data_IF_866304165269
#
_entry.id   IF_866304165269
#
_cell.length_a   1.000
_cell.length_b   1.000
_cell.length_c   1.000
_cell.angle_alpha   90.00
_cell.angle_beta   90.00
_cell.angle_gamma   90.00
#
_symmetry.space_group_name_H-M   'P 1'
#
loop_
_entity.id
_entity.type
_entity.pdbx_description
1 polymer ?
#
# COMPACT_ATOMS: atom_id res chain seq x y z
N UNK A 1 -18.07 59.57 5.98
CA UNK A 1 -17.33 58.60 5.37
C UNK A 1 -17.51 56.92 6.34
N UNK A 2 -18.29 57.08 7.17
CA UNK A 2 -19.09 55.54 8.00
C UNK A 2 -19.33 54.64 7.00
N UNK A 3 -20.05 55.15 5.97
CA UNK A 3 -21.18 54.08 5.13
C UNK A 3 -19.83 52.75 4.61
N UNK A 4 -19.22 53.20 3.83
CA UNK A 4 -18.26 52.28 3.27
C UNK A 4 -17.20 51.41 4.52
N UNK A 5 -17.10 51.64 6.09
CA UNK A 5 -16.42 50.48 6.47
C UNK A 5 -17.26 49.74 7.03
N UNK A 6 -19.14 49.82 7.21
CA UNK A 6 -19.80 48.77 7.96
C UNK A 6 -19.88 47.37 6.08
N UNK A 7 -19.98 48.33 4.79
CA UNK A 7 -19.49 47.10 3.77
C UNK A 7 -18.73 46.35 3.78
N UNK A 8 -17.33 46.96 3.70
CA UNK A 8 -16.21 46.11 4.03
C UNK A 8 -16.36 45.01 5.05
N UNK A 9 -16.80 45.20 5.99
CA UNK A 9 -16.87 44.24 7.38
C UNK A 9 -18.04 43.17 7.10
N UNK A 10 -18.71 43.76 6.33
CA UNK A 10 -20.05 42.60 6.06
C UNK A 10 -19.52 41.59 4.90
N UNK A 11 -18.77 42.11 4.00
CA UNK A 11 -18.16 41.49 2.69
C UNK A 11 -16.96 40.73 3.54
N UNK A 12 -16.23 40.92 4.43
CA UNK A 12 -15.14 40.14 4.83
C UNK A 12 -15.72 38.94 5.80
N UNK A 13 -17.01 39.11 6.38
CA UNK A 13 -17.59 38.18 7.62
C UNK A 13 -18.24 36.97 6.32
N UNK A 14 -18.72 37.39 5.22
CA UNK A 14 -19.76 36.75 4.36
C UNK A 14 -18.70 35.99 3.54
N UNK A 15 -17.08 36.31 3.22
CA UNK A 15 -16.33 35.67 2.17
C UNK A 15 -15.80 34.32 3.67
N UNK A 16 -15.41 35.14 4.58
CA UNK A 16 -14.91 34.17 5.59
C UNK A 16 -16.10 32.60 5.64
N UNK A 17 -17.03 33.68 6.24
CA UNK A 17 -18.55 32.49 6.00
C UNK A 17 -18.69 31.39 4.53
N UNK A 18 -18.60 31.60 3.72
CA UNK A 18 -18.39 31.34 2.54
C UNK A 18 -17.09 30.47 2.46
N UNK A 19 -16.00 30.67 2.41
CA UNK A 19 -14.66 30.07 2.50
C UNK A 19 -14.70 29.04 3.69
N UNK A 20 -14.98 29.01 5.00
CA UNK A 20 -15.03 27.99 5.39
C UNK A 20 -16.15 27.04 5.20
N UNK A 21 -17.54 27.13 5.13
CA UNK A 21 -18.32 26.25 4.32
C UNK A 21 -18.08 25.75 3.08
N UNK A 22 -17.52 25.94 2.11
CA UNK A 22 -16.85 26.07 0.99
C UNK A 22 -15.69 24.51 1.42
N UNK A 23 -14.62 24.79 2.32
CA UNK A 23 -14.10 24.32 2.60
C UNK A 23 -14.54 23.13 3.46
N UNK A 24 -15.54 22.93 4.36
CA UNK A 24 -16.60 21.47 5.11
C UNK A 24 -16.45 21.08 4.72
N UNK A 25 -17.38 21.54 3.14
CA UNK A 25 -18.12 20.83 2.07
C UNK A 25 -17.05 19.80 1.30
N UNK A 26 -16.44 21.21 1.13
CA UNK A 26 -14.77 20.10 -0.15
C UNK A 26 -14.22 19.16 0.93
N UNK A 27 -13.76 19.17 2.27
CA UNK A 27 -13.06 18.66 2.84
C UNK A 27 -14.28 17.28 3.46
N UNK A 28 -15.45 17.66 3.38
CA UNK A 28 -16.09 16.38 3.95
C UNK A 28 -16.28 15.57 2.71
N UNK A 29 -16.79 15.86 1.30
CA UNK A 29 -16.70 15.50 -0.18
C UNK A 29 -15.41 14.36 -0.64
N UNK A 30 -14.30 15.76 -0.28
CA UNK A 30 -13.39 14.58 -0.24
C UNK A 30 -12.85 13.23 0.54
N UNK A 31 -13.52 13.83 1.97
CA UNK A 31 -13.40 12.14 2.82
C UNK A 31 -14.53 11.40 2.42
N UNK A 32 -15.57 11.94 2.17
CA UNK A 32 -16.40 10.83 1.52
C UNK A 32 -15.89 9.97 0.41
N UNK A 33 -15.77 10.98 -0.97
CA UNK A 33 -15.38 10.59 -2.08
C UNK A 33 -13.75 9.23 -1.77
N UNK A 34 -12.90 9.69 -0.80
CA UNK A 34 -11.59 9.10 -0.24
C UNK A 34 -11.85 7.45 0.57
N UNK A 35 -13.13 7.75 1.06
CA UNK A 35 -13.66 6.92 1.55
C UNK A 35 -14.43 5.40 0.53
N UNK A 36 -15.06 6.13 -0.51
CA UNK A 36 -15.71 5.54 -1.26
C UNK A 36 -15.34 4.75 -2.61
N UNK A 37 -14.33 6.10 -2.98
CA UNK A 37 -13.59 5.72 -4.19
C UNK A 37 -11.83 5.66 -4.20
N UNK A 38 -11.28 4.69 -3.74
CA UNK A 38 -9.81 4.41 -3.90
C UNK A 38 -9.62 4.95 -5.49
N UNK A 39 -10.60 5.64 -6.57
CA UNK A 39 -9.94 5.77 -7.84
C UNK A 39 -10.30 6.88 -8.04
N UNK A 40 -10.73 8.05 -7.55
CA UNK A 40 -11.07 9.28 -7.97
C UNK A 40 -9.68 10.36 -7.91
N UNK A 41 -8.31 9.85 -7.22
CA UNK A 41 -6.81 10.74 -6.87
C UNK A 41 -6.62 11.46 -8.48
N UNK A 42 -7.02 10.55 -9.64
CA UNK A 42 -6.29 11.24 -11.05
C UNK A 42 -6.30 12.28 -11.25
N UNK A 43 -7.64 12.79 -11.35
CA UNK A 43 -8.54 14.03 -11.83
C UNK A 43 -8.12 15.35 -11.23
N UNK A 44 -7.96 15.19 -9.88
CA UNK A 44 -7.69 16.34 -9.60
C UNK A 44 -5.90 16.17 -9.05
N UNK A 45 -5.56 15.64 -8.51
CA UNK A 45 -3.64 15.42 -8.83
C UNK A 45 -2.80 15.74 -9.84
N UNK A 46 -3.23 15.60 -10.92
CA UNK A 46 -3.02 16.28 -12.19
C UNK A 46 -3.01 17.27 -12.34
N UNK A 47 -4.09 18.10 -11.96
CA UNK A 47 -4.33 20.09 -11.93
C UNK A 47 -3.38 20.29 -10.87
N UNK A 48 -3.28 19.55 -9.88
CA UNK A 48 -1.97 19.87 -9.30
C UNK A 48 -0.68 19.99 -9.47
N UNK A 49 0.09 19.90 -10.71
CA UNK A 49 1.10 19.23 -10.93
C UNK A 49 2.21 18.33 -10.29
N UNK A 50 1.26 17.68 -9.79
CA UNK A 50 1.90 16.31 -8.85
C UNK A 50 2.11 15.04 -10.30
N UNK A 51 2.72 14.57 -9.81
CA UNK A 51 3.59 14.11 -11.27
C UNK A 51 3.35 12.49 -11.46
N UNK A 52 2.77 12.58 -12.93
CA UNK A 52 1.71 11.41 -12.96
C UNK A 52 2.96 10.30 -13.22
N UNK A 53 4.46 10.59 -13.10
CA UNK A 53 5.54 9.43 -13.17
C UNK A 53 4.42 8.66 -12.40
N UNK A 54 4.61 8.24 -11.66
CA UNK A 54 4.08 7.27 -10.61
C UNK A 54 3.22 6.03 -11.07
N UNK A 55 1.93 6.19 -12.02
CA UNK A 55 1.43 5.45 -12.76
C UNK A 55 2.82 4.62 -13.85
N UNK A 56 3.40 5.15 -13.96
CA UNK A 56 4.35 4.51 -15.45
C UNK A 56 5.20 3.58 -14.70
N UNK A 57 5.39 3.81 -12.95
CA UNK A 57 6.45 3.31 -12.53
C UNK A 57 5.62 1.54 -11.93
N UNK A 58 4.24 1.92 -11.73
CA UNK A 58 3.34 0.85 -11.59
C UNK A 58 3.21 0.07 -12.82
N UNK A 59 2.88 -0.13 -14.16
CA UNK A 59 2.91 -0.46 -15.15
C UNK A 59 4.37 -1.34 -15.20
N UNK A 60 5.73 -0.54 -15.22
CA UNK A 60 6.48 -1.24 -14.91
C UNK A 60 6.96 -2.09 -13.90
N UNK A 61 6.50 -1.68 -13.02
CA UNK A 61 6.51 -2.84 -11.74
C UNK A 61 5.51 -4.44 -11.87
N UNK A 62 4.70 -4.08 -13.12
CA UNK A 62 3.95 -5.34 -13.30
C UNK A 62 4.80 -5.72 -14.18
N UNK A 63 5.07 -5.08 -15.01
CA UNK A 63 6.02 -5.92 -16.10
C UNK A 63 6.90 -6.74 -15.95
N UNK A 64 7.47 -6.20 -14.75
CA UNK A 64 8.86 -7.00 -13.91
C UNK A 64 8.51 -8.15 -13.04
N UNK A 65 7.23 -8.51 -13.06
CA UNK A 65 6.83 -8.96 -11.70
C UNK A 65 6.24 -10.37 -12.66
N UNK A 66 5.59 -10.17 -14.05
CA UNK A 66 5.55 -11.02 -15.27
C UNK A 66 6.41 -11.52 -15.67
N UNK A 67 7.33 -10.89 -16.51
CA UNK A 67 8.63 -11.24 -16.49
C UNK A 67 9.30 -11.84 -15.80
N UNK A 68 9.53 -11.81 -14.84
CA UNK A 68 10.49 -13.12 -13.58
C UNK A 68 9.69 -14.51 -13.53
N UNK A 69 8.43 -14.62 -13.82
CA UNK A 69 7.26 -15.02 -13.77
C UNK A 69 7.64 -16.18 -15.36
N UNK A 70 7.11 -15.16 -16.25
CA UNK A 70 7.66 -15.99 -18.09
C UNK A 70 8.58 -16.48 -17.85
N UNK A 71 9.86 -15.96 -17.16
CA UNK A 71 11.10 -16.72 -17.00
C UNK A 71 10.98 -18.49 -17.02
N UNK A 72 10.61 -18.09 -15.75
CA UNK A 72 10.43 -19.51 -15.16
C UNK A 72 9.50 -20.85 -15.76
N UNK A 73 8.26 -20.02 -16.32
CA UNK A 73 7.32 -20.34 -16.84
C UNK A 73 8.11 -20.86 -18.19
N UNK A 74 8.79 -20.07 -19.01
CA UNK A 74 8.96 -20.72 -20.31
C UNK A 74 10.36 -21.81 -20.02
N UNK A 75 10.93 -21.89 -19.19
CA UNK A 75 11.80 -22.69 -18.48
C UNK A 75 10.73 -24.30 -18.81
N UNK A 76 10.02 -23.77 -18.05
CA UNK A 76 9.54 -25.43 -17.82
C UNK A 76 8.94 -25.93 -18.98
N UNK A 77 8.01 -25.00 -19.73
CA UNK A 77 7.45 -25.08 -21.22
C UNK A 77 8.59 -26.40 -21.99
N UNK A 78 9.68 -25.55 -22.19
CA UNK A 78 11.04 -25.63 -22.83
C UNK A 78 11.37 -27.13 -22.53
N UNK A 79 11.24 -27.50 -20.78
CA UNK A 79 11.46 -29.10 -20.40
C UNK A 79 10.45 -30.30 -20.42
N UNK A 80 9.08 -29.66 -21.17
CA UNK A 80 7.86 -30.45 -21.50
C UNK A 80 7.51 -30.65 -22.55
N UNK A 81 8.64 -29.79 -23.59
CA UNK A 81 8.57 -29.88 -24.88
C UNK A 81 7.12 -29.54 -25.36
N UNK A 82 6.96 -28.08 -24.72
CA UNK A 82 5.66 -26.84 -25.16
C UNK A 82 5.99 -26.15 -25.91
N UNK A 83 5.22 -24.98 -26.70
CA UNK A 83 5.84 -24.44 -27.66
C UNK A 83 5.50 -22.68 -27.11
N UNK A 84 3.97 -22.84 -26.62
CA UNK A 84 3.20 -22.19 -26.05
C UNK A 84 2.69 -23.09 -25.11
N UNK A 85 2.46 -21.64 -23.95
CA UNK A 85 1.55 -22.15 -22.76
C UNK A 85 0.21 -23.28 -23.37
N UNK A 86 -0.73 -22.41 -24.38
CA UNK A 86 -2.03 -22.94 -24.74
C UNK A 86 -1.75 -24.58 -25.04
N UNK A 87 -0.38 -25.07 -25.22
CA UNK A 87 0.01 -26.32 -25.94
C UNK A 87 -0.42 -27.60 -24.06
N UNK A 88 -0.12 -26.82 -23.08
CA UNK A 88 -0.54 -27.92 -21.98
C UNK A 88 -1.40 -28.11 -21.89
N UNK A 89 -1.66 -29.58 -20.82
CA UNK A 89 -2.70 -29.88 -20.05
C UNK A 89 -3.13 -28.81 -19.14
N UNK A 90 -4.77 -28.98 -18.95
CA UNK A 90 -5.26 -28.15 -18.00
C UNK A 90 -4.94 -27.71 -16.96
N UNK A 91 -4.85 -29.42 -15.75
CA UNK A 91 -4.34 -29.62 -15.08
C UNK A 91 -2.62 -28.53 -14.47
N UNK A 92 -2.13 -28.37 -16.12
CA UNK A 92 -0.66 -27.72 -15.90
C UNK A 92 -0.83 -26.84 -15.98
N UNK A 93 -1.94 -25.84 -16.62
CA UNK A 93 -1.75 -24.74 -16.95
C UNK A 93 -2.56 -24.04 -15.26
N UNK A 94 -3.07 -24.62 -14.40
CA UNK A 94 -3.42 -24.57 -13.47
C UNK A 94 -2.50 -23.70 -12.44
N UNK A 95 -1.42 -24.41 -12.28
CA UNK A 95 -0.18 -24.10 -11.79
C UNK A 95 0.88 -23.19 -12.16
N UNK A 96 0.45 -22.91 -13.68
CA UNK A 96 1.37 -21.64 -14.00
C UNK A 96 0.81 -20.08 -14.41
N UNK A 97 -0.27 -20.56 -14.46
CA UNK A 97 -1.22 -18.84 -14.65
C UNK A 97 -1.59 -18.38 -12.84
N UNK A 98 -0.92 -17.04 -12.82
CA UNK A 98 -1.16 -16.29 -11.78
C UNK A 98 -2.50 -15.38 -11.96
N UNK A 99 -2.86 -15.84 -13.15
CA UNK A 99 -4.86 -15.26 -13.11
C UNK A 99 -5.48 -16.30 -13.84
N UNK A 100 -6.67 -16.25 -13.79
CA UNK A 100 -7.47 -16.93 -14.24
C UNK A 100 -7.90 -16.46 -15.97
N UNK A 101 -7.25 -16.96 -16.54
CA UNK A 101 -7.41 -16.83 -18.10
C UNK A 101 -7.74 -18.10 -18.40
N UNK A 102 -8.80 -18.55 -18.66
CA UNK A 102 -9.37 -19.84 -18.90
C UNK A 102 -9.72 -19.39 -20.70
N UNK A 103 -8.36 -19.91 -21.30
CA UNK A 103 -8.90 -20.23 -22.86
C UNK A 103 -8.54 -21.39 -22.95
N UNK A 104 -9.70 -21.95 -23.60
CA UNK A 104 -9.65 -23.57 -23.82
C UNK A 104 -9.71 -24.43 -25.00
N UNK A 105 -8.62 -24.19 -25.75
CA UNK A 105 -8.67 -24.89 -27.12
C UNK A 105 -8.32 -27.09 -26.78
N UNK A 106 -8.88 -27.49 -27.51
CA UNK A 106 -8.57 -28.74 -27.11
C UNK A 106 -8.07 -29.80 -28.50
N UNK A 107 -6.64 -28.92 -28.78
CA UNK A 107 -6.14 -29.30 -29.94
C UNK A 107 -4.87 -30.43 -29.60
N UNK A 108 -4.93 -31.66 -29.38
CA UNK A 108 -3.60 -32.55 -29.75
C UNK A 108 -2.68 -32.00 -28.51
N UNK A 109 -2.82 -32.48 -27.31
CA UNK A 109 -2.03 -32.44 -26.50
C UNK A 109 -1.11 -33.92 -26.62
N UNK A 110 -1.27 -34.93 -27.24
CA UNK A 110 -0.39 -36.76 -26.95
C UNK A 110 1.27 -36.66 -26.94
N UNK A 111 1.43 -35.51 -27.19
CA UNK A 111 3.23 -35.57 -26.99
C UNK A 111 4.39 -35.09 -26.29
N UNK A 112 3.22 -34.58 -25.09
CA UNK A 112 3.65 -33.97 -24.11
C UNK A 112 4.48 -34.40 -22.93
N UNK A 113 5.44 -34.32 -22.48
CA UNK A 113 5.73 -35.21 -21.27
C UNK A 113 4.98 -34.35 -19.64
N UNK A 114 4.85 -35.12 -19.32
CA UNK A 114 3.61 -34.63 -17.84
C UNK A 114 4.94 -33.89 -16.90
N UNK A 115 5.05 -33.24 -16.02
CA UNK A 115 5.31 -32.44 -15.19
C UNK A 115 5.97 -33.23 -14.02
N UNK A 116 7.26 -32.97 -13.88
CA UNK A 116 7.70 -33.82 -12.50
C UNK A 116 7.23 -33.73 -10.83
N UNK A 117 7.33 -33.84 -10.40
CA UNK A 117 7.23 -33.39 -9.02
C UNK A 117 7.62 -32.57 -8.61
N UNK A 118 9.25 -31.77 -8.55
CA UNK A 118 9.83 -30.92 -8.75
C UNK A 118 9.21 -29.35 -9.56
N UNK A 119 9.29 -30.08 -10.96
CA UNK A 119 8.54 -28.57 -11.81
C UNK A 119 7.27 -28.29 -11.17
N UNK A 120 6.34 -29.38 -10.50
CA UNK A 120 4.86 -28.69 -10.23
C UNK A 120 5.55 -28.09 -9.01
N UNK A 121 6.40 -28.48 -8.18
CA UNK A 121 6.54 -27.44 -7.22
C UNK A 121 7.57 -25.70 -7.31
N UNK A 122 8.20 -26.49 -8.21
CA UNK A 122 8.52 -25.16 -8.57
C UNK A 122 7.66 -23.88 -9.30
N UNK A 123 6.61 -24.10 -10.46
CA UNK A 123 6.08 -23.63 -11.13
C UNK A 123 4.70 -22.89 -9.87
N UNK A 124 3.83 -23.86 -8.87
CA UNK A 124 3.48 -23.24 -7.95
C UNK A 124 4.12 -22.07 -7.02
N UNK A 125 5.57 -22.28 -6.59
CA UNK A 125 6.42 -21.38 -5.86
C UNK A 125 5.89 -20.13 -6.54
N UNK A 126 6.35 -20.46 -7.91
CA UNK A 126 6.74 -18.97 -9.20
C UNK A 126 5.07 -18.19 -8.89
N UNK A 127 4.35 -19.34 -8.60
CA UNK A 127 2.66 -18.32 -9.28
C UNK A 127 2.44 -17.60 -7.77
N UNK A 128 2.61 -18.33 -6.38
CA UNK A 128 2.60 -17.37 -5.37
C UNK A 128 3.52 -16.39 -4.87
N UNK A 129 4.61 -16.36 -5.47
CA UNK A 129 5.53 -15.10 -5.50
C UNK A 129 4.65 -14.76 -6.40
N UNK A 130 4.72 -14.34 -7.35
CA UNK A 130 3.54 -13.66 -7.82
C UNK A 130 2.54 -12.92 -7.70
N UNK A 131 1.70 -14.17 -7.49
CA UNK A 131 0.17 -13.11 -6.88
C UNK A 131 0.85 -12.61 -5.36
N UNK A 132 1.45 -12.75 -4.52
CA UNK A 132 2.05 -11.91 -3.41
C UNK A 132 2.83 -10.50 -3.20
N UNK A 133 3.57 -10.41 -4.81
CA UNK A 133 4.12 -9.37 -5.16
C UNK A 133 2.78 -8.19 -5.90
N UNK A 134 1.96 -8.96 -6.97
CA UNK A 134 0.84 -8.20 -7.26
C UNK A 134 -0.06 -7.60 -6.19
N UNK A 135 -0.34 -8.70 -4.64
CA UNK A 135 -1.36 -8.05 -3.42
C UNK A 135 -0.25 -6.66 -2.61
N UNK A 136 0.88 -7.65 -2.62
CA UNK A 136 1.96 -6.33 -1.66
C UNK A 136 1.98 -4.77 -2.77
N UNK A 137 2.07 -4.82 -4.26
CA UNK A 137 2.34 -4.13 -4.76
C UNK A 137 1.16 -2.83 -4.22
N UNK A 138 -0.15 -3.98 -4.76
CA UNK A 138 -1.52 -2.94 -4.80
C UNK A 138 -1.57 -2.48 -2.87
N UNK A 139 -1.26 -2.94 -1.88
CA UNK A 139 -1.29 -2.50 -0.96
C UNK A 139 -0.18 -1.92 -0.48
N UNK A 140 0.94 -1.55 -1.36
CA UNK A 140 2.28 -0.24 -0.82
C UNK A 140 1.69 1.18 -1.76
N UNK A 141 0.76 0.86 -2.48
CA UNK A 141 0.35 1.88 -3.56
C UNK A 141 -0.68 2.57 -2.63
N UNK A 142 -1.56 1.57 -1.99
CA UNK A 142 -2.66 2.03 -1.61
C UNK A 142 -2.20 2.79 -0.12
N UNK A 143 -1.24 1.98 0.46
CA UNK A 143 -0.88 2.95 1.81
C UNK A 143 -0.14 3.75 1.51
N UNK A 144 0.41 4.58 0.60
CA UNK A 144 1.23 5.10 -0.06
C UNK A 144 0.79 6.79 -0.42
N UNK A 145 -0.58 6.69 -1.06
CA UNK A 145 -1.91 7.63 -1.33
C UNK A 145 -2.41 7.76 -0.04
N UNK A 146 -2.44 6.84 0.85
CA UNK A 146 -3.05 7.36 2.48
C UNK A 146 -2.00 7.98 3.12
N UNK A 147 -0.76 8.04 2.85
CA UNK A 147 0.31 8.62 3.93
C UNK A 147 0.23 10.32 3.18
N UNK A 148 0.49 10.23 2.01
CA UNK A 148 0.47 11.32 1.28
C UNK A 148 0.03 12.31 1.44
N UNK A 149 -1.85 11.67 1.72
CA UNK A 149 -3.16 12.82 2.00
C UNK A 149 -2.94 13.31 2.97
N UNK A 150 -2.92 12.46 4.37
CA UNK A 150 -2.06 12.43 5.48
C UNK A 150 -1.64 13.73 5.44
N UNK A 151 0.10 13.58 4.90
CA UNK A 151 0.76 14.67 4.82
C UNK A 151 0.55 15.62 4.51
N UNK A 152 -0.67 15.91 3.58
CA UNK A 152 -0.95 17.01 2.95
C UNK A 152 -2.32 17.85 4.04
N UNK A 153 -2.98 16.79 4.15
CA UNK A 153 -4.13 17.50 5.66
C UNK A 153 -3.40 18.04 6.67
N UNK A 154 -2.07 17.77 7.27
CA UNK A 154 -1.78 17.85 8.43
C UNK A 154 -0.83 19.25 7.97
N UNK A 155 -0.28 19.66 6.75
CA UNK A 155 0.76 20.82 6.85
C UNK A 155 -0.37 22.04 6.20
N UNK A 156 -1.57 21.57 5.40
CA UNK A 156 -2.70 22.40 5.35
C UNK A 156 -3.38 23.00 6.86
N UNK A 157 -3.84 22.11 7.66
CA UNK A 157 -4.35 22.66 8.95
C UNK A 157 -3.00 23.15 9.53
N UNK A 158 -1.62 22.80 9.70
CA UNK A 158 -0.73 23.83 10.59
C UNK A 158 -0.43 25.00 9.71
N UNK A 159 -0.62 25.09 8.43
CA UNK A 159 -1.06 26.56 7.70
C UNK A 159 -2.18 27.78 8.40
N UNK A 160 -2.88 27.08 8.08
CA UNK A 160 -4.66 27.83 8.84
C UNK A 160 -4.23 28.07 10.37
N UNK A 161 -4.11 27.01 11.08
CA UNK A 161 -3.88 27.46 12.31
C UNK A 161 -2.85 28.72 12.76
N UNK A 162 -1.50 28.60 12.19
CA UNK A 162 -0.74 29.55 11.88
C UNK A 162 -1.30 31.04 11.27
N UNK A 163 -2.02 31.21 10.23
CA UNK A 163 -2.72 32.37 10.11
C UNK A 163 -3.53 32.25 10.85
N UNK A 164 -4.78 31.98 11.62
CA UNK A 164 -5.70 32.20 12.20
C UNK A 164 -4.93 32.62 13.79
N UNK A 165 -4.01 32.22 14.24
CA UNK A 165 -2.76 32.62 15.33
C UNK A 165 -2.41 33.98 14.98
N UNK A 166 -2.07 34.13 13.95
CA UNK A 166 -1.41 35.41 13.69
C UNK A 166 -2.78 36.70 13.32
N UNK A 167 -3.81 36.87 13.11
CA UNK A 167 -4.64 36.74 12.81
C UNK A 167 -5.53 37.32 14.39
N UNK A 168 -4.98 36.25 15.18
CA UNK A 168 -5.73 36.48 16.44
C UNK A 168 -4.60 37.79 17.83
N UNK A 169 -3.38 37.97 17.11
CA UNK A 169 -2.99 39.10 17.80
C UNK A 169 -2.85 40.01 17.05
N UNK A 170 -3.37 40.76 16.15
CA UNK A 170 -3.39 41.99 15.61
C UNK A 170 -4.72 42.36 16.10
N UNK A 171 -4.67 43.73 15.54
CA UNK A 171 -5.70 44.77 16.41
C UNK A 171 -7.21 44.40 16.22
N UNK A 172 -7.54 43.66 14.84
CA UNK A 172 -8.62 43.18 14.61
C UNK A 172 -8.73 41.90 15.56
N UNK A 173 -8.25 41.30 16.28
CA UNK A 173 -8.53 40.28 17.41
C UNK A 173 -8.94 41.03 18.84
N UNK A 174 -9.15 42.05 19.03
CA UNK A 174 -8.97 42.82 20.53
C UNK A 174 -10.32 43.40 20.86
N UNK A 175 -11.29 43.56 20.14
CA UNK A 175 -12.34 44.14 19.65
C UNK A 175 -13.34 43.14 20.67
N UNK A 176 -14.78 43.61 21.21
CA UNK A 176 -15.86 43.19 21.51
C UNK A 176 -16.88 42.21 20.17
N UNK A 177 -16.12 42.67 19.19
CA UNK A 177 -17.24 41.92 18.08
C UNK A 177 -17.69 40.89 18.01
N UNK A 178 -18.69 40.40 17.47
CA UNK A 178 -19.28 38.66 17.44
C UNK A 178 -18.21 37.92 16.65
N UNK A 179 -17.61 38.60 15.36
CA UNK A 179 -16.26 38.37 14.80
C UNK A 179 -14.77 38.03 15.16
N UNK A 180 -14.91 38.74 16.66
CA UNK A 180 -13.41 38.32 16.97
C UNK A 180 -13.45 37.28 18.40
N UNK A 181 -14.72 36.88 18.68
CA UNK A 181 -15.00 35.84 18.89
C UNK A 181 -14.91 34.87 18.69
N UNK A 182 -15.35 34.22 17.25
CA UNK A 182 -15.20 33.71 16.05
C UNK A 182 -13.37 33.47 15.84
N UNK A 183 -13.05 34.58 15.74
CA UNK A 183 -11.47 34.08 15.23
C UNK A 183 -11.01 33.86 16.84
N UNK A 184 -11.26 33.78 17.76
CA UNK A 184 -10.39 33.38 19.14
C UNK A 184 -11.06 32.03 19.36
N UNK A 185 -12.41 31.57 19.06
CA UNK A 185 -12.53 30.40 19.26
C UNK A 185 -11.54 29.40 17.93
N UNK A 186 -11.63 29.67 17.26
CA UNK A 186 -10.99 28.91 15.72
C UNK A 186 -9.40 28.95 16.15
N UNK A 187 -8.91 29.90 17.06
CA UNK A 187 -7.34 29.62 17.46
C UNK A 187 -7.37 28.95 17.99
N UNK A 188 -8.51 28.06 19.14
CA UNK A 188 -8.74 27.69 20.06
C UNK A 188 -8.14 26.39 19.33
N UNK A 189 -9.76 25.79 18.68
CA UNK A 189 -9.94 24.79 18.39
C UNK A 189 -8.66 24.39 16.76
N UNK A 190 -8.73 25.24 16.37
CA UNK A 190 -7.35 24.68 15.11
C UNK A 190 -6.20 23.73 15.27
N UNK A 191 -5.57 24.72 16.29
CA UNK A 191 -4.57 23.69 17.47
C UNK A 191 -4.90 22.23 17.92
N UNK A 192 -6.18 22.37 18.73
CA UNK A 192 -6.41 21.13 18.71
C UNK A 192 -6.72 20.33 17.95
N UNK A 193 -7.69 20.47 16.72
CA UNK A 193 -7.49 19.50 15.67
C UNK A 193 -6.20 19.42 15.02
N UNK A 194 -5.59 19.87 14.96
CA UNK A 194 -3.94 19.82 14.31
C UNK A 194 -3.42 18.51 15.30
N UNK A 195 -3.33 18.90 16.94
CA UNK A 195 -3.04 17.65 17.20
C UNK A 195 -3.83 16.70 17.07
N UNK A 196 -5.16 16.57 17.33
CA UNK A 196 -5.72 15.04 16.70
C UNK A 196 -5.49 14.23 15.59
N UNK A 197 -5.37 15.53 14.72
CA UNK A 197 -4.93 14.84 13.56
C UNK A 197 -3.55 14.54 13.37
N UNK A 198 -2.36 14.77 13.57
CA UNK A 198 -1.44 14.17 13.82
C UNK A 198 -1.13 13.03 14.88
N UNK A 199 -1.76 13.16 16.42
CA UNK A 199 -2.23 11.69 16.65
C UNK A 199 -3.04 10.79 15.48
N UNK A 200 -4.05 10.92 14.98
CA UNK A 200 -4.65 9.88 13.83
C UNK A 200 -3.75 9.25 12.85
N UNK A 201 -2.60 10.06 12.47
CA UNK A 201 -1.68 9.81 11.67
C UNK A 201 -0.93 9.00 12.39
N UNK A 202 -0.19 9.56 13.49
CA UNK A 202 0.99 8.52 14.40
C UNK A 202 -0.12 7.12 15.24
N UNK A 203 -0.82 7.09 14.85
CA UNK A 203 -1.69 5.93 15.54
C UNK A 203 -1.77 4.91 14.50
N UNK A 204 -2.42 5.94 13.29
CA UNK A 204 -2.82 4.44 12.12
C UNK A 204 -1.18 4.28 11.50
N UNK A 205 -0.29 5.15 11.34
CA UNK A 205 0.84 4.46 10.65
C UNK A 205 0.94 4.54 9.15
N UNK A 206 0.38 4.89 8.47
CA UNK A 206 0.13 4.15 6.94
C UNK A 206 1.85 4.67 6.53
N UNK A 207 2.60 5.08 6.90
CA UNK A 207 3.86 5.38 6.69
C UNK A 207 4.78 4.05 7.08
N UNK A 208 4.11 3.17 8.40
CA UNK A 208 4.70 1.97 8.45
C UNK A 208 4.61 0.92 7.66
N UNK A 209 2.60 0.43 7.51
CA UNK A 209 2.14 -0.27 6.26
C UNK A 209 2.83 0.14 5.40
N UNK A 210 3.34 1.30 4.45
CA UNK A 210 3.62 1.53 3.14
C UNK A 210 5.24 1.15 3.06
N UNK A 211 5.79 1.33 4.36
CA UNK A 211 7.29 0.86 4.77
C UNK A 211 7.12 -0.91 4.41
N UNK A 212 6.54 -1.52 5.29
CA UNK A 212 6.23 -2.96 5.40
C UNK A 212 6.19 -3.72 4.07
N UNK A 213 5.29 -2.46 3.48
CA UNK A 213 4.83 -3.68 2.21
C UNK A 213 5.66 -3.61 1.15
N UNK A 214 6.31 -2.52 1.07
CA UNK A 214 7.82 -2.41 0.01
C UNK A 214 8.78 -2.73 0.37
N UNK A 215 9.28 -3.15 1.59
CA UNK A 215 10.23 -3.83 2.44
C UNK A 215 9.80 -5.50 1.89
N UNK A 216 8.93 -6.55 2.53
CA UNK A 216 8.15 -7.36 1.55
C UNK A 216 8.40 -7.72 -0.09
N UNK A 217 7.52 -6.62 -0.42
CA UNK A 217 7.92 -6.77 -1.80
C UNK A 217 9.00 -6.63 -2.82
N UNK A 218 10.26 -5.55 -1.97
CA UNK A 218 11.63 -6.02 -2.69
C UNK A 218 12.08 -7.27 -2.24
N UNK A 219 12.40 -7.25 -0.98
CA UNK A 219 12.39 -9.25 -0.95
C UNK A 219 12.14 -10.21 -1.79
N UNK A 220 10.72 -10.00 -2.19
CA UNK A 220 9.78 -10.96 -2.83
C UNK A 220 10.42 -10.87 -4.23
N UNK A 221 10.60 -9.67 -4.56
CA UNK A 221 10.89 -9.24 -6.35
C UNK A 221 12.62 -9.85 -5.88
N UNK A 222 13.83 -9.81 -5.28
CA UNK A 222 15.09 -10.48 -5.15
C UNK A 222 14.96 -11.75 -5.34
N UNK A 223 14.13 -12.64 -4.62
CA UNK A 223 13.55 -13.84 -4.17
C UNK A 223 12.99 -14.79 -5.81
N UNK A 224 12.22 -13.96 -6.50
CA UNK A 224 11.48 -14.13 -7.58
C UNK A 224 12.71 -14.02 -8.90
N UNK A 225 13.67 -13.13 -8.82
CA UNK A 225 14.37 -12.77 -9.78
C UNK A 225 16.06 -13.85 -9.62
N UNK A 226 16.16 -14.18 -8.38
CA UNK A 226 17.46 -15.38 -7.82
C UNK A 226 16.58 -16.93 -8.63
N UNK A 227 15.45 -16.99 -8.44
CA UNK A 227 15.00 -18.09 -8.82
C UNK A 227 14.49 -17.76 -10.23
N UNK A 228 14.36 -16.93 -10.74
CA UNK A 228 14.18 -16.90 -12.61
C UNK A 228 15.72 -17.65 -13.04
N UNK A 229 16.68 -16.56 -12.39
CA UNK A 229 17.94 -16.75 -13.11
C UNK A 229 18.73 -18.17 -12.87
N UNK A 230 18.26 -18.53 -11.53
CA UNK A 230 18.92 -19.71 -10.96
C UNK A 230 18.49 -21.13 -11.96
N UNK A 231 17.15 -21.24 -12.26
CA UNK A 231 16.65 -22.39 -12.98
C UNK A 231 16.90 -22.33 -14.33
N UNK A 232 17.42 -20.81 -14.83
CA UNK A 232 18.20 -21.54 -16.11
C UNK A 232 19.76 -22.25 -16.10
N UNK A 233 19.52 -22.25 -14.85
CA UNK A 233 21.26 -22.91 -15.21
C UNK A 233 20.91 -24.22 -14.83
N UNK A 234 19.84 -25.12 -14.63
CA UNK A 234 19.56 -26.34 -14.27
C UNK A 234 19.04 -27.14 -15.38
N UNK A 235 19.34 -28.10 -15.66
CA UNK A 235 19.21 -29.32 -16.88
C UNK A 235 17.36 -29.36 -16.38
N UNK A 236 16.51 -29.79 -17.18
CA UNK A 236 15.32 -30.32 -17.45
C UNK A 236 15.77 -31.69 -17.27
N UNK A 237 14.61 -32.05 -16.24
CA UNK A 237 14.47 -33.86 -15.57
C UNK A 237 13.99 -34.72 -16.72
N UNK A 238 15.00 -35.31 -16.65
CA UNK A 238 14.35 -36.43 -18.01
C UNK A 238 13.55 -37.69 -17.46
N UNK A 239 13.97 -37.99 -16.31
CA UNK A 239 13.29 -39.42 -15.34
C UNK A 239 13.30 -38.96 -14.08
N UNK A 240 11.98 -39.53 -13.18
CA UNK A 240 12.15 -39.73 -12.03
C UNK A 240 13.32 -40.27 -11.16
N UNK A 241 13.94 -39.18 -10.32
CA UNK A 241 14.91 -39.48 -9.68
C UNK A 241 16.30 -39.54 -10.40
N UNK A 242 16.75 -38.82 -11.05
CA UNK A 242 17.84 -38.46 -12.43
C UNK A 242 18.62 -37.15 -11.27
N UNK A 243 19.81 -37.14 -11.29
CA UNK A 243 20.51 -35.92 -11.02
C UNK A 243 19.62 -35.05 -11.18
N UNK A 244 19.40 -34.43 -12.17
CA UNK A 244 18.67 -32.93 -11.82
C UNK A 244 17.56 -32.93 -11.30
N UNK A 245 16.81 -34.18 -11.11
CA UNK A 245 15.73 -33.90 -9.58
C UNK A 245 16.78 -33.56 -8.57
N UNK A 246 17.40 -34.16 -8.28
CA UNK A 246 18.52 -34.54 -7.16
C UNK A 246 18.72 -32.92 -6.51
N UNK A 247 19.82 -32.44 -7.82
CA UNK A 247 20.07 -30.91 -7.72
C UNK A 247 18.72 -30.22 -7.30
N UNK A 248 17.88 -30.03 -7.63
CA UNK A 248 17.08 -29.19 -7.95
C UNK A 248 15.90 -29.16 -6.96
N UNK A 249 16.34 -30.24 -6.04
CA UNK A 249 15.53 -30.49 -4.90
C UNK A 249 15.71 -29.31 -3.62
N UNK A 250 17.26 -29.44 -3.38
CA UNK A 250 17.79 -28.21 -1.89
C UNK A 250 17.35 -27.02 -2.40
N UNK A 251 17.60 -26.46 -3.90
CA UNK A 251 17.36 -25.05 -4.17
C UNK A 251 15.81 -24.96 -4.16
N UNK A 252 14.97 -26.19 -4.22
CA UNK A 252 13.21 -25.75 -4.16
C UNK A 252 13.42 -25.07 -2.33
N UNK A 253 13.76 -25.97 -1.72
CA UNK A 253 13.81 -26.46 -0.36
C UNK A 253 14.56 -24.57 0.13
N UNK A 254 15.62 -24.15 -0.16
CA UNK A 254 16.18 -23.21 -0.27
C UNK A 254 15.40 -21.80 -0.62
N UNK A 255 14.68 -21.67 -1.92
CA UNK A 255 13.54 -20.48 -1.97
C UNK A 255 12.18 -20.94 -1.27
N UNK A 256 11.91 -22.09 -0.90
CA UNK A 256 10.60 -22.01 -0.43
C UNK A 256 10.61 -21.62 0.91
N UNK A 257 11.94 -22.19 2.17
CA UNK A 257 12.24 -21.86 2.94
C UNK A 257 12.35 -20.24 3.26
N UNK A 258 13.02 -19.57 2.23
CA UNK A 258 13.09 -18.01 1.98
C UNK A 258 11.58 -17.08 2.12
N UNK A 259 10.87 -17.98 1.10
CA UNK A 259 9.71 -16.97 0.61
C UNK A 259 8.62 -17.52 1.92
N UNK A 260 8.58 -18.59 2.85
CA UNK A 260 8.37 -18.44 4.02
C UNK A 260 8.51 -17.13 5.10
N UNK A 261 9.92 -17.96 5.30
CA UNK A 261 10.30 -16.13 6.31
C UNK A 261 10.05 -15.03 5.97
N UNK A 262 9.68 -14.81 4.68
CA UNK A 262 9.11 -13.43 3.86
C UNK A 262 7.51 -12.95 4.76
N UNK A 263 7.17 -13.68 4.50
CA UNK A 263 5.77 -14.19 4.71
C UNK A 263 5.55 -13.99 5.77
N UNK A 264 6.34 -14.80 7.03
CA UNK A 264 6.35 -14.91 8.18
C UNK A 264 7.08 -13.62 9.09
N UNK A 265 8.18 -12.77 8.61
CA UNK A 265 8.21 -11.49 8.61
C UNK A 265 7.33 -10.52 8.54
N UNK A 266 6.70 -10.75 6.88
CA UNK A 266 5.51 -9.46 6.68
C UNK A 266 4.18 -9.65 7.52
N UNK A 267 3.90 -10.71 8.23
CA UNK A 267 2.54 -10.56 9.13
C UNK A 267 2.91 -10.57 10.70
N UNK A 268 4.48 -10.97 10.99
CA UNK A 268 4.30 -10.37 12.35
C UNK A 268 4.66 -8.72 12.56
N UNK A 269 4.36 -8.01 11.73
CA UNK A 269 4.57 -6.53 11.77
C UNK A 269 2.82 -5.62 12.08
N UNK A 270 1.87 -6.62 10.76
CA UNK A 270 0.46 -6.24 11.57
C UNK A 270 0.16 -6.07 12.94
N UNK A 271 1.01 -7.80 13.54
CA UNK A 271 0.18 -7.21 14.99
C UNK A 271 0.79 -6.42 16.40
N UNK A 272 1.97 -6.06 15.83
CA UNK A 272 2.24 -4.98 16.49
C UNK A 272 1.66 -3.93 16.83
N UNK A 273 1.03 -2.99 15.80
CA UNK A 273 0.52 -2.23 15.93
C UNK A 273 -0.97 -1.71 17.16
N UNK A 274 -1.86 -2.94 16.75
CA UNK A 274 -3.17 -3.21 17.88
C UNK A 274 -2.97 -3.96 18.89
N UNK A 275 -1.64 -3.88 19.48
CA UNK A 275 -1.44 -4.41 21.03
C UNK A 275 -0.75 -2.91 21.73
N UNK A 276 -1.64 -1.98 22.12
CA UNK A 276 -1.32 -0.74 22.44
C UNK A 276 -2.72 -0.99 24.17
N UNK A 277 -2.33 -1.52 25.13
CA UNK A 277 -3.57 -1.38 25.66
C UNK A 277 -3.18 0.02 26.87
N UNK A 278 -3.25 0.86 26.83
CA UNK A 278 -3.08 1.43 28.07
C UNK A 278 -4.21 1.72 29.11
N UNK A 279 -3.54 0.57 29.56
CA UNK A 279 -4.35 0.85 31.12
C UNK A 279 -2.52 0.76 32.48
N UNK A 280 -3.07 2.21 32.55
CA UNK A 280 -1.89 2.15 33.36
C UNK A 280 -2.64 1.68 35.20
N UNK A 281 -2.14 0.70 35.30
CA UNK A 281 -2.62 0.17 36.31
C UNK A 281 -2.12 0.20 37.48
N UNK A 282 -2.53 1.55 38.30
CA UNK A 282 -1.80 2.21 39.20
C UNK A 282 -1.59 1.20 40.37
N UNK A 283 -0.84 0.29 40.20
CA UNK A 283 -0.21 -0.18 41.70
C UNK A 283 0.18 0.23 42.62
N UNK A 284 -0.68 1.05 43.61
CA UNK A 284 -0.79 1.36 45.01
C UNK A 284 -1.17 0.33 46.04
N UNK A 285 -0.87 -0.55 46.43
CA UNK A 285 -1.03 -0.91 47.67
C UNK A 285 -0.36 -2.07 47.84
N UNK A 286 0.47 -1.54 49.27
CA UNK A 286 0.68 -0.85 50.60
C UNK A 286 0.45 -2.34 50.96
N UNK A 287 1.84 -2.61 51.62
CA UNK A 287 2.10 -3.21 53.11
C UNK A 287 1.40 -4.13 53.68
N UNK A 288 1.70 -5.21 54.06
CA UNK A 288 1.13 -5.97 55.10
C UNK A 288 1.90 -7.12 55.30
N UNK A 289 2.33 -6.65 56.91
CA UNK A 289 3.22 -7.06 58.05
C UNK A 289 3.24 -8.39 57.74
N UNK A 290 4.54 -9.11 58.50
CA UNK A 290 4.38 -11.03 58.80
C UNK A 290 3.58 -11.44 60.05
N UNK A 291 3.39 -12.16 60.45
CA UNK A 291 4.59 -12.76 61.22
C UNK A 291 5.54 -13.86 60.57
#
# INVERSE_FOLDING_TARGET
MPKYSTLMILLSKLFIAISFSAFCVLASYIAAKFVYSGQMEFQLLEKFGLDLRDRSREDRSYDLIYSDHNSVTSWLLNCVGASKFDDLPEESKQFLTPFIFLSYNDENTSKLRPFFAGERVLGALSKDITMKRVYWSAQANGAYSQWQFATWITISIGMLTTIFVSLSTTEFGRGEGTTQRVVRTLAVVFPALGTAAAAIVGFYGPQADWSQASRSLASLSQLHGQLAIEIWKQNCIKSPGDQNEIDLKPLLEGWSKRYIDIETLSNTSNTAAATTPGTSDNSSDKSRVAP
#
